data_IF_635700114515
#
_entry.id   IF_635700114515
#
_cell.length_a   1.000
_cell.length_b   1.000
_cell.length_c   1.000
_cell.angle_alpha   90.00
_cell.angle_beta   90.00
_cell.angle_gamma   90.00
#
_symmetry.space_group_name_H-M   'P 1'
#
loop_
_entity.id
_entity.type
_entity.pdbx_description
1 polymer ?
#
# COMPACT_ATOMS: atom_id res chain seq x y z
N UNK A 1 -13.28 -1.05 -22.65
CA UNK A 1 -13.17 -0.10 -23.77
C UNK A 1 -11.55 -0.31 -24.76
N UNK A 2 -10.99 -0.26 -25.56
CA UNK A 2 -9.52 -0.36 -26.06
C UNK A 2 -9.12 0.52 -25.49
N UNK A 3 -9.24 1.80 -25.19
CA UNK A 3 -8.39 2.62 -24.48
C UNK A 3 -7.74 2.32 -23.05
N UNK A 4 -8.95 1.85 -22.42
CA UNK A 4 -8.50 1.21 -21.27
C UNK A 4 -7.78 -0.10 -21.22
N UNK A 5 -8.16 -0.87 -22.24
CA UNK A 5 -7.33 -2.08 -22.57
C UNK A 5 -5.73 -1.66 -23.41
N UNK A 6 -5.60 -0.92 -23.62
CA UNK A 6 -3.88 -0.02 -23.78
C UNK A 6 -3.20 0.39 -23.11
N UNK A 7 -4.22 1.11 -22.08
CA UNK A 7 -3.13 1.70 -21.18
C UNK A 7 -2.95 1.24 -20.04
N UNK A 8 -1.27 0.79 -20.14
CA UNK A 8 -0.73 -0.21 -19.02
C UNK A 8 -0.90 -0.08 -17.43
N UNK A 9 -0.78 1.26 -17.22
CA UNK A 9 -0.92 1.60 -15.75
C UNK A 9 -2.01 1.19 -15.22
N UNK A 10 -3.47 1.59 -16.32
CA UNK A 10 -4.91 1.21 -15.53
C UNK A 10 -5.18 -0.37 -15.38
N UNK A 11 -4.22 -0.65 -16.47
CA UNK A 11 -4.40 -2.60 -17.03
C UNK A 11 -3.52 -3.37 -15.51
N UNK A 12 -2.56 -2.96 -14.89
CA UNK A 12 -1.65 -3.14 -13.95
C UNK A 12 -2.69 -2.96 -12.64
N UNK A 13 -3.43 -1.94 -12.66
CA UNK A 13 -4.43 -1.62 -11.59
C UNK A 13 -5.43 -2.48 -11.55
N UNK A 14 -5.85 -2.52 -12.63
CA UNK A 14 -6.99 -3.64 -12.66
C UNK A 14 -6.74 -5.10 -12.24
N UNK A 15 -5.18 -5.12 -12.73
CA UNK A 15 -5.17 -6.95 -12.71
C UNK A 15 -4.45 -7.05 -10.64
N UNK A 16 -4.37 -5.83 -10.36
CA UNK A 16 -4.02 -6.30 -9.21
C UNK A 16 -5.22 -6.71 -8.29
N UNK A 17 -6.63 -5.46 -8.76
CA UNK A 17 -7.56 -5.23 -7.78
C UNK A 17 -8.15 -6.57 -8.02
N UNK A 18 -7.98 -7.33 -9.15
CA UNK A 18 -8.69 -8.41 -9.52
C UNK A 18 -7.43 -9.78 -8.78
N UNK A 19 -6.54 -9.57 -8.20
CA UNK A 19 -6.04 -10.27 -7.82
C UNK A 19 -5.99 -10.40 -6.52
N UNK A 20 -6.22 -9.37 -5.53
CA UNK A 20 -5.73 -9.04 -4.38
C UNK A 20 -6.92 -8.99 -4.02
N UNK A 21 -7.80 -9.63 -3.26
CA UNK A 21 -8.88 -9.57 -2.65
C UNK A 21 -9.14 -8.88 -1.38
N UNK A 22 -8.00 -8.30 -0.82
CA UNK A 22 -8.23 -6.90 -0.13
C UNK A 22 -8.20 -5.53 -0.54
N UNK A 23 -8.38 -5.15 -2.07
CA UNK A 23 -8.43 -4.13 -2.25
C UNK A 23 -9.74 -3.68 -2.31
N UNK A 24 -10.80 -4.18 -2.24
CA UNK A 24 -12.04 -3.76 -1.67
C UNK A 24 -11.72 -2.73 -0.38
N UNK A 25 -11.02 -2.73 0.60
CA UNK A 25 -10.89 -2.25 1.50
C UNK A 25 -9.73 -0.85 1.35
N UNK A 26 -8.86 -1.19 0.37
CA UNK A 26 -8.31 -0.29 -0.16
C UNK A 26 -9.02 0.87 -0.87
N UNK A 27 -9.83 0.20 -1.82
CA UNK A 27 -10.51 1.18 -2.65
C UNK A 27 -11.34 2.14 -1.94
N UNK A 28 -11.84 2.12 -0.66
CA UNK A 28 -12.16 2.75 -0.25
C UNK A 28 -11.87 4.17 0.62
N UNK A 29 -10.15 3.88 0.59
CA UNK A 29 -9.53 4.87 1.39
C UNK A 29 -8.74 6.16 0.12
N UNK A 30 -8.61 7.54 0.54
CA UNK A 30 -7.75 7.67 0.22
C UNK A 30 -6.52 8.62 1.13
N UNK A 31 -5.28 8.74 0.14
CA UNK A 31 -4.16 9.34 1.34
C UNK A 31 -4.14 10.70 2.41
N UNK A 32 -5.61 11.18 2.07
CA UNK A 32 -6.45 12.26 3.22
C UNK A 32 -6.53 11.29 4.41
N UNK A 33 -7.58 9.95 3.95
CA UNK A 33 -7.61 9.16 5.28
C UNK A 33 -6.53 8.39 5.67
N UNK A 34 -5.39 8.26 5.21
CA UNK A 34 -4.36 7.21 5.46
C UNK A 34 -3.76 8.41 6.35
N UNK A 35 -3.60 9.28 5.83
CA UNK A 35 -2.61 10.34 6.56
C UNK A 35 -3.15 10.80 7.98
N UNK A 36 -4.04 10.31 8.23
CA UNK A 36 -4.37 10.45 9.88
C UNK A 36 -4.54 9.11 10.31
N UNK A 37 -3.79 8.07 10.41
CA UNK A 37 -3.69 6.89 10.50
C UNK A 37 -2.29 6.68 12.02
N UNK A 38 -2.97 6.28 12.77
CA UNK A 38 -2.01 6.08 13.55
C UNK A 38 -0.82 5.05 13.98
N UNK A 39 -0.17 4.81 14.52
CA UNK A 39 0.78 3.68 14.39
C UNK A 39 0.27 2.38 14.45
N UNK A 40 -0.79 2.15 15.42
CA UNK A 40 -1.41 0.90 14.87
C UNK A 40 -2.42 0.41 13.80
N UNK A 41 -3.17 1.79 13.74
CA UNK A 41 -3.88 1.38 12.09
C UNK A 41 -3.10 0.97 11.15
N UNK A 42 -1.95 1.86 10.98
CA UNK A 42 -0.86 1.28 9.87
C UNK A 42 -0.65 -0.27 10.19
N UNK A 43 0.38 -0.51 11.44
CA UNK A 43 0.31 -1.95 11.61
C UNK A 43 -0.79 -2.66 11.40
N UNK A 44 -2.40 -2.66 11.67
CA UNK A 44 -3.62 -3.39 11.05
C UNK A 44 -3.66 -3.85 9.71
N UNK A 45 -3.67 -2.37 9.16
CA UNK A 45 -3.41 -2.36 7.43
C UNK A 45 -2.44 -3.40 7.01
N UNK A 46 -1.15 -3.04 7.25
CA UNK A 46 0.00 -3.96 6.76
C UNK A 46 -0.24 -5.35 7.07
N UNK A 47 -0.82 -5.88 8.66
CA UNK A 47 -1.16 -7.15 8.61
C UNK A 47 -2.05 -7.86 7.70
N UNK A 48 -3.03 -6.87 7.52
CA UNK A 48 -4.17 -7.96 6.80
C UNK A 48 -3.83 -7.80 5.05
N UNK A 49 -2.83 -7.10 4.55
CA UNK A 49 -2.21 -7.45 3.31
C UNK A 49 -1.69 -8.41 3.02
N UNK A 50 -1.71 -9.76 2.16
CA UNK A 50 -1.79 -10.89 1.89
C UNK A 50 0.06 -10.96 1.84
N UNK A 51 0.39 -11.68 2.55
CA UNK A 51 2.02 -11.85 2.36
C UNK A 51 2.64 -11.08 3.28
N UNK A 52 2.08 -10.34 4.07
CA UNK A 52 2.83 -8.92 4.81
C UNK A 52 2.68 -9.67 6.51
N UNK A 53 2.07 -10.24 6.57
CA UNK A 53 1.68 -9.94 8.06
C UNK A 53 2.83 -9.84 9.12
N UNK A 54 4.31 -10.17 8.71
CA UNK A 54 5.14 -10.55 9.30
C UNK A 54 5.84 -9.16 9.33
N UNK A 55 5.29 -8.40 8.50
CA UNK A 55 6.19 -7.00 8.56
C UNK A 55 5.63 -5.33 9.57
N UNK A 56 4.22 -6.27 9.44
CA UNK A 56 3.40 -5.32 10.97
C UNK A 56 4.47 -5.13 11.89
N UNK A 57 5.13 -5.97 12.20
CA UNK A 57 5.84 -5.80 13.66
C UNK A 57 6.98 -4.70 13.40
N UNK A 58 7.42 -4.68 11.94
CA UNK A 58 8.86 -3.62 11.50
C UNK A 58 8.22 -2.26 11.92
N UNK A 59 7.05 -2.12 11.27
CA UNK A 59 6.03 -0.92 11.20
C UNK A 59 5.95 -0.14 12.45
N UNK A 60 6.00 -1.29 13.66
CA UNK A 60 5.35 -0.54 14.55
C UNK A 60 6.83 -0.03 15.28
N UNK A 61 7.93 -0.88 15.60
CA UNK A 61 9.04 -1.05 15.91
C UNK A 61 9.10 0.80 15.27
N UNK A 62 9.41 1.01 14.23
CA UNK A 62 9.84 2.02 13.92
C UNK A 62 9.03 3.23 13.86
N UNK A 63 7.88 3.43 14.23
CA UNK A 63 6.88 4.01 14.93
C UNK A 63 6.27 4.63 13.12
N UNK A 64 6.13 3.90 12.36
CA UNK A 64 5.37 4.35 11.30
C UNK A 64 4.07 4.65 10.95
N UNK A 65 3.43 6.11 11.28
CA UNK A 65 2.53 5.82 10.86
C UNK A 65 1.71 6.49 9.82
N UNK A 66 0.46 7.23 9.27
CA UNK A 66 -0.03 6.99 8.13
C UNK A 66 0.93 8.35 7.54
N UNK A 67 1.22 9.11 8.47
CA UNK A 67 2.09 10.30 7.31
C UNK A 67 3.02 9.36 6.92
N UNK A 68 3.69 9.09 7.71
CA UNK A 68 5.19 8.18 7.63
C UNK A 68 5.11 7.49 6.28
N UNK A 69 3.70 6.23 6.44
CA UNK A 69 3.77 5.58 5.66
C UNK A 69 3.54 6.10 4.16
N UNK A 70 2.77 7.33 3.84
CA UNK A 70 2.69 7.88 2.77
C UNK A 70 3.83 8.73 1.88
N UNK A 71 5.05 8.66 2.84
CA UNK A 71 6.79 8.91 2.09
C UNK A 71 7.15 7.87 2.18
N UNK A 72 7.19 6.77 2.80
CA UNK A 72 7.46 5.88 2.30
C UNK A 72 7.68 5.25 0.45
N UNK A 73 8.94 5.10 0.63
CA UNK A 73 9.41 4.03 -1.13
C UNK A 73 10.01 2.35 -1.13
N UNK A 74 9.82 2.04 -2.25
CA UNK A 74 10.20 0.64 -2.09
C UNK A 74 11.62 1.07 -1.76
N UNK A 75 12.67 1.57 -1.92
CA UNK A 75 13.96 1.34 -1.59
C UNK A 75 14.16 1.53 0.12
N UNK A 76 13.25 2.28 0.80
CA UNK A 76 13.43 2.80 1.91
C UNK A 76 12.89 0.91 2.75
N UNK A 77 11.68 0.91 1.71
CA UNK A 77 11.59 -0.19 2.56
C UNK A 77 12.29 -1.58 2.73
N UNK A 78 12.72 -1.89 1.32
CA UNK A 78 14.23 -3.09 1.57
C UNK A 78 15.11 -2.48 2.11
N UNK A 79 16.11 -1.41 1.92
CA UNK A 79 16.95 -1.03 2.07
C UNK A 79 17.38 -0.72 3.98
N UNK A 80 16.41 -0.07 4.37
CA UNK A 80 16.52 0.65 5.75
C UNK A 80 15.57 -0.66 6.59
N UNK A 81 14.41 -0.85 6.47
CA UNK A 81 13.45 -1.70 7.06
C UNK A 81 13.74 -3.16 6.90
N UNK A 82 14.21 -3.62 6.05
CA UNK A 82 15.05 -5.11 5.47
C UNK A 82 13.52 -5.84 5.23
N UNK A 83 12.47 -5.32 4.75
CA UNK A 83 11.47 -5.92 4.15
C UNK A 83 11.82 -6.52 3.00
N UNK A 84 11.39 -7.70 2.40
CA UNK A 84 11.47 -8.45 1.65
C UNK A 84 10.55 -8.17 0.51
N UNK A 85 11.59 -7.84 -0.88
CA UNK A 85 10.68 -7.43 -1.78
C UNK A 85 9.18 -7.57 -2.47
N UNK A 86 8.80 -8.32 -1.86
CA UNK A 86 7.68 -8.95 -2.41
C UNK A 86 6.83 -8.41 -1.44
N UNK A 87 7.03 -8.65 -0.02
CA UNK A 87 6.05 -7.47 1.00
C UNK A 87 6.02 -6.07 0.31
N UNK A 88 7.29 -5.57 -0.18
CA UNK A 88 7.45 -4.54 -0.11
C UNK A 88 7.10 -3.76 -1.46
N UNK A 89 6.93 -4.84 -2.12
CA UNK A 89 6.20 -4.25 -3.67
C UNK A 89 4.41 -4.24 -3.69
N UNK A 90 4.00 -4.95 -2.30
CA UNK A 90 2.37 -5.15 -1.93
C UNK A 90 2.36 -4.04 -1.75
N UNK A 91 3.03 -3.35 -0.76
CA UNK A 91 2.97 -2.40 0.45
C UNK A 91 3.00 -0.95 -0.54
N UNK A 92 3.92 -0.68 -1.47
CA UNK A 92 3.97 0.44 -1.99
C UNK A 92 2.94 0.18 -3.11
N UNK A 93 2.36 -0.73 -3.77
CA UNK A 93 1.04 -0.96 -4.20
C UNK A 93 0.30 -0.18 -3.66
N UNK A 94 -0.15 -0.35 -2.80
CA UNK A 94 -1.20 0.23 -1.81
C UNK A 94 -0.99 0.97 -1.72
N UNK A 95 0.15 1.89 -0.98
CA UNK A 95 0.27 3.18 -1.41
C UNK A 95 0.07 4.25 -2.26
N UNK A 96 0.15 4.01 -3.56
CA UNK A 96 -0.29 4.45 -4.96
C UNK A 96 -1.44 4.40 -5.00
N UNK A 97 -2.14 3.68 -4.56
CA UNK A 97 -3.45 3.47 -5.30
C UNK A 97 -4.14 4.57 -3.75
N UNK A 98 -3.79 4.71 -2.75
CA UNK A 98 -4.10 6.25 -1.67
C UNK A 98 -3.68 7.06 -2.63
N UNK A 99 -2.59 7.07 -2.96
CA UNK A 99 -2.51 8.28 -3.30
C UNK A 99 -3.24 8.81 -4.95
N UNK A 100 -3.65 7.65 -6.17
CA UNK A 100 -4.68 7.99 -6.94
C UNK A 100 -5.71 8.34 -6.66
N UNK A 101 -6.30 7.75 -5.87
CA UNK A 101 -7.81 7.84 -5.41
C UNK A 101 -8.15 9.51 -4.79
N UNK A 102 -6.90 9.81 -4.45
CA UNK A 102 -7.05 11.23 -4.06
C UNK A 102 -7.13 12.03 -4.84
N UNK A 103 -6.23 12.30 -6.24
CA UNK A 103 -6.56 12.81 -7.18
C UNK A 103 -7.79 12.95 -8.39
N UNK A 104 -8.36 11.96 -7.91
CA UNK A 104 -10.02 12.01 -8.02
C UNK A 104 -10.68 12.96 -7.74
#
# INVERSE_FOLDING_TARGET
TPALASDPALRMQLCWEKHCKILPEVLGLTAKHVAAWTVEEVVNFIQNLPGCKEQGSVFREEQIDGEALLLLNQSDMVKILNIKLGPALKICQAIRMFKAAEDN
#
